data_IF_411670265931
#
_entry.id   IF_411670265931
#
_cell.length_a   1.000
_cell.length_b   1.000
_cell.length_c   1.000
_cell.angle_alpha   90.00
_cell.angle_beta   90.00
_cell.angle_gamma   90.00
#
_symmetry.space_group_name_H-M   'P 1'
#
loop_
_entity.id
_entity.type
_entity.pdbx_description
1 polymer ?
#
# COMPACT_ATOMS: atom_id res chain seq x y z
N UNK A 1 14.77 -3.07 -6.26
CA UNK A 1 13.39 -2.70 -5.72
C UNK A 1 12.66 -1.56 -5.94
N UNK A 2 11.75 -1.96 -6.29
CA UNK A 2 11.06 -0.91 -7.15
C UNK A 2 11.22 0.81 -6.06
N UNK A 3 11.39 1.82 -6.55
CA UNK A 3 11.30 2.83 -5.79
C UNK A 3 9.82 3.18 -6.07
N UNK A 4 8.75 3.23 -5.41
CA UNK A 4 7.05 3.80 -5.04
C UNK A 4 7.81 5.15 -5.42
N UNK A 5 6.36 5.07 -6.81
CA UNK A 5 6.38 6.92 -7.31
C UNK A 5 5.84 7.41 -5.61
N UNK A 6 5.09 6.71 -5.10
CA UNK A 6 4.61 8.16 -4.07
C UNK A 6 5.49 8.57 -3.06
N UNK A 7 6.67 7.66 -2.71
CA UNK A 7 8.04 8.07 -1.93
C UNK A 7 8.88 8.90 -2.76
N UNK A 8 8.84 9.30 -4.18
CA UNK A 8 9.23 10.40 -4.94
C UNK A 8 8.59 11.45 -4.84
N UNK A 9 7.04 11.44 -4.88
CA UNK A 9 6.54 12.90 -4.77
C UNK A 9 6.10 13.42 -3.82
N UNK A 10 6.06 12.68 -2.36
CA UNK A 10 6.30 13.02 -1.26
C UNK A 10 7.31 12.63 0.01
N UNK A 11 7.73 13.37 0.07
CA UNK A 11 8.78 13.47 1.39
C UNK A 11 8.74 12.98 2.68
N UNK A 12 9.46 11.92 3.23
CA UNK A 12 9.62 11.31 4.10
C UNK A 12 8.46 12.05 5.90
N UNK A 13 8.58 13.31 6.21
CA UNK A 13 7.86 13.41 6.83
C UNK A 13 6.66 13.89 6.84
N UNK A 14 6.10 14.22 5.33
CA UNK A 14 4.82 14.50 4.96
C UNK A 14 3.96 13.07 4.88
N UNK A 15 4.59 11.83 4.23
CA UNK A 15 4.15 11.24 4.44
C UNK A 15 3.35 10.30 5.55
N UNK A 16 4.63 10.23 6.82
CA UNK A 16 4.50 10.07 8.11
C UNK A 16 2.94 10.77 8.71
N UNK A 17 3.25 11.91 8.52
CA UNK A 17 1.93 12.69 9.24
C UNK A 17 1.04 12.30 8.84
N UNK A 18 0.42 12.65 7.07
CA UNK A 18 -0.24 11.61 6.60
C UNK A 18 -0.94 10.23 7.54
N UNK A 19 0.19 9.29 7.19
CA UNK A 19 -0.41 7.98 7.61
C UNK A 19 -0.77 7.99 9.17
N UNK A 20 -0.26 8.89 9.94
CA UNK A 20 0.00 8.88 11.23
C UNK A 20 -1.98 9.77 11.54
N UNK A 21 -2.51 10.51 10.69
CA UNK A 21 -3.22 12.09 10.74
C UNK A 21 -4.68 10.37 10.42
N UNK A 22 -4.30 9.91 9.61
CA UNK A 22 -5.19 8.93 8.74
C UNK A 22 -5.42 7.28 9.88
N UNK A 23 -4.40 7.08 10.60
CA UNK A 23 -4.98 5.79 11.17
C UNK A 23 -5.39 6.27 12.74
N UNK A 24 -5.28 7.65 13.06
CA UNK A 24 -5.84 8.45 14.32
C UNK A 24 -7.25 8.60 13.88
N UNK A 25 -7.64 9.27 12.60
CA UNK A 25 -8.81 9.15 12.24
C UNK A 25 -9.80 8.09 12.05
N UNK A 26 -9.01 6.49 11.52
CA UNK A 26 -9.57 5.84 11.01
C UNK A 26 -8.46 4.41 12.04
N UNK A 27 -8.64 4.31 13.11
CA UNK A 27 -8.04 3.31 13.84
C UNK A 27 -8.17 1.68 13.45
N UNK A 28 -9.32 1.59 12.58
CA UNK A 28 -9.93 0.25 12.73
C UNK A 28 -9.09 0.02 10.91
N UNK A 29 -8.56 1.25 10.31
CA UNK A 29 -8.42 1.01 8.45
C UNK A 29 -6.78 1.37 8.69
N UNK A 30 -6.37 0.28 7.49
CA UNK A 30 -4.52 0.38 6.70
C UNK A 30 -5.37 0.91 5.81
N UNK A 31 -3.74 2.24 5.67
CA UNK A 31 -3.40 3.20 4.95
C UNK A 31 -2.55 2.53 3.92
N UNK A 32 -3.21 1.74 2.87
CA UNK A 32 -2.33 1.39 1.57
C UNK A 32 -2.57 2.25 0.53
N UNK A 33 -1.39 1.77 -0.05
CA UNK A 33 -0.72 2.34 -1.71
C UNK A 33 -0.56 1.28 -2.45
N UNK A 34 -0.88 1.57 -3.25
CA UNK A 34 -1.31 0.51 -4.66
C UNK A 34 -0.75 1.08 -6.15
N UNK A 35 0.54 0.77 -6.04
CA UNK A 35 0.90 1.33 -7.34
C UNK A 35 1.41 -0.07 -8.43
N UNK A 36 0.87 0.29 -9.77
CA UNK A 36 1.29 -0.62 -11.14
C UNK A 36 2.55 -0.90 -11.55
N UNK A 37 3.09 -2.38 -11.27
CA UNK A 37 4.39 -2.46 -11.83
C UNK A 37 5.09 -2.06 -12.91
N UNK A 38 5.87 -1.99 -13.23
CA UNK A 38 6.87 -0.69 -14.79
C UNK A 38 6.39 -2.11 -15.39
N UNK A 39 6.43 -3.10 -15.35
CA UNK A 39 6.17 -4.31 -16.28
C UNK A 39 4.54 -4.89 -17.17
N UNK A 40 3.71 -3.82 -16.44
CA UNK A 40 2.47 -4.26 -16.31
C UNK A 40 1.61 -4.04 -17.61
N UNK A 41 1.01 -4.94 -18.66
CA UNK A 41 0.21 -4.46 -19.29
C UNK A 41 -1.21 -3.82 -18.89
N UNK A 42 -1.51 -3.79 -17.99
CA UNK A 42 -2.72 -3.98 -16.88
C UNK A 42 -2.95 -2.29 -17.06
N UNK A 43 -4.51 -1.85 -17.13
CA UNK A 43 -4.53 -0.35 -17.53
C UNK A 43 -4.33 0.25 -15.94
N UNK A 44 -4.13 1.43 -15.79
CA UNK A 44 -3.31 2.32 -14.55
C UNK A 44 -4.19 2.51 -13.87
N UNK A 45 -4.47 2.06 -12.42
CA UNK A 45 -5.37 2.87 -11.67
C UNK A 45 -5.76 4.14 -11.14
N UNK A 46 -6.62 5.09 -11.38
CA UNK A 46 -6.56 6.19 -10.91
C UNK A 46 -6.40 6.42 -9.42
N UNK A 47 -6.80 6.05 -8.41
CA UNK A 47 -7.12 5.85 -7.02
C UNK A 47 -5.13 5.01 -6.63
N UNK A 48 -4.42 5.54 -6.22
CA UNK A 48 -3.51 5.01 -5.96
C UNK A 48 -3.68 4.77 -4.20
N UNK A 49 -4.43 5.52 -3.36
CA UNK A 49 -4.49 5.38 -2.06
C UNK A 49 -5.73 4.82 -1.48
N UNK A 50 -5.68 4.05 -0.55
CA UNK A 50 -6.87 3.08 -0.13
C UNK A 50 -6.85 3.16 1.10
N UNK A 51 -8.26 2.67 1.74
CA UNK A 51 -8.12 2.71 3.69
C UNK A 51 -9.00 1.02 3.66
N UNK A 52 -8.44 0.08 3.90
CA UNK A 52 -8.82 -1.28 4.00
C UNK A 52 -9.34 -1.60 5.54
N UNK A 53 -10.45 -1.69 5.86
CA UNK A 53 -10.47 -2.18 7.11
C UNK A 53 -10.46 -3.37 7.59
N UNK A 54 -9.68 -2.98 8.89
CA UNK A 54 -9.28 -5.06 9.44
C UNK A 54 -10.03 -6.03 9.66
N UNK A 55 -11.08 -6.11 9.35
CA UNK A 55 -12.52 -6.90 9.52
C UNK A 55 -13.22 -7.69 8.43
N UNK A 56 -12.44 -7.31 7.11
CA UNK A 56 -13.06 -8.00 6.02
C UNK A 56 -12.13 -8.83 5.77
N UNK A 57 -12.76 -10.00 5.35
CA UNK A 57 -11.88 -11.36 5.40
C UNK A 57 -10.40 -10.84 4.57
N UNK A 58 -10.33 -10.18 3.47
CA UNK A 58 -8.76 -9.91 2.70
C UNK A 58 -8.59 -8.69 3.98
N UNK A 59 -8.61 -8.10 4.55
CA UNK A 59 -8.82 -7.00 5.27
C UNK A 59 -7.50 -7.81 6.55
N UNK A 60 -8.14 -8.77 7.26
CA UNK A 60 -7.17 -9.28 8.22
C UNK A 60 -5.44 -10.30 7.54
N UNK A 61 -5.43 -10.63 6.42
CA UNK A 61 -4.51 -10.70 5.27
C UNK A 61 -3.46 -9.46 5.40
N UNK A 62 -4.23 -8.20 4.76
CA UNK A 62 -3.42 -7.26 4.77
C UNK A 62 -3.69 -6.87 6.25
N UNK A 63 -3.67 -6.92 7.22
CA UNK A 63 -3.49 -6.34 8.52
C UNK A 63 -2.01 -7.04 8.87
N UNK A 64 -2.28 -8.52 8.68
CA UNK A 64 -0.91 -9.41 8.89
C UNK A 64 0.12 -8.93 8.49
N UNK A 65 -0.02 -8.67 7.10
CA UNK A 65 0.94 -7.98 5.81
C UNK A 65 1.17 -6.57 6.32
N UNK A 66 0.55 -5.88 6.89
CA UNK A 66 1.15 -4.41 7.25
C UNK A 66 1.53 -4.71 8.58
N UNK A 67 1.62 -5.44 9.43
CA UNK A 67 2.44 -5.57 10.84
C UNK A 67 3.80 -5.93 10.35
N UNK A 68 3.82 -6.96 9.43
CA UNK A 68 5.14 -7.55 8.94
C UNK A 68 5.86 -6.68 8.08
N UNK A 69 5.06 -5.78 7.15
CA UNK A 69 5.82 -5.32 6.15
C UNK A 69 5.43 -3.95 5.48
N UNK A 70 4.96 -3.26 6.65
CA UNK A 70 4.66 -1.62 6.46
C UNK A 70 5.65 -0.77 6.38
N UNK A 71 5.88 0.23 5.99
CA UNK A 71 7.41 1.04 5.94
C UNK A 71 6.81 2.26 6.88
N UNK A 72 8.30 2.84 7.02
CA UNK A 72 8.59 3.45 8.17
C UNK A 72 7.76 5.13 8.53
N UNK A 73 7.39 4.82 7.19
CA UNK A 73 6.17 5.95 6.61
C UNK A 73 4.27 5.67 7.50
N UNK A 74 4.68 5.00 7.81
CA UNK A 74 3.27 3.81 8.06
C UNK A 74 2.03 3.22 6.99
N UNK A 75 2.77 3.69 5.60
CA UNK A 75 1.62 3.25 4.70
C UNK A 75 2.16 1.33 4.36
N UNK A 76 1.05 0.96 3.65
CA UNK A 76 1.47 -0.44 2.97
C UNK A 76 1.90 0.07 1.41
N UNK A 77 3.07 -0.65 1.22
CA UNK A 77 3.03 -0.62 -0.28
C UNK A 77 2.72 -2.01 -1.05
N UNK A 78 1.47 -2.07 -1.88
CA UNK A 78 1.33 -3.34 -2.54
C UNK A 78 1.27 -2.49 -4.35
N UNK A 79 2.01 -3.70 -4.81
CA UNK A 79 2.26 -3.38 -6.29
C UNK A 79 1.72 -4.67 -7.16
N UNK A 80 0.56 -4.01 -8.06
CA UNK A 80 -0.04 -5.16 -8.69
C UNK A 80 0.51 -5.56 -9.96
N UNK A 81 0.42 -6.23 -10.52
CA UNK A 81 0.64 -6.71 -12.25
C UNK A 81 -0.25 -7.77 -12.66
N UNK A 82 -0.75 -7.82 -13.85
CA UNK A 82 -1.48 -8.72 -14.63
C UNK A 82 -0.88 -9.57 -15.02
N UNK A 83 0.77 -10.13 -14.91
CA UNK A 83 1.33 -11.32 -15.07
C UNK A 83 0.76 -12.10 -13.96
N UNK A 84 0.59 -13.30 -13.87
CA UNK A 84 0.23 -14.07 -12.73
C UNK A 84 1.63 -14.86 -11.93
N UNK A 85 1.94 -14.06 -11.39
CA UNK A 85 3.36 -14.02 -10.34
C UNK A 85 2.75 -15.37 -9.31
N UNK A 86 2.41 -16.22 -9.40
CA UNK A 86 3.08 -17.13 -8.37
C UNK A 86 4.52 -17.89 -8.45
N UNK A 87 5.10 -16.93 -7.81
CA UNK A 87 6.28 -16.25 -7.93
C UNK A 87 6.97 -17.73 -8.79
N UNK A 88 7.99 -17.72 -9.60
CA UNK A 88 9.21 -18.64 -10.19
C UNK A 88 10.02 -19.32 -8.76
N UNK A 89 9.45 -20.73 -8.48
CA UNK A 89 9.90 -21.36 -7.55
C UNK A 89 10.89 -22.64 -7.69
#
# INVERSE_FOLDING_TARGET
>A
MAKSSFKQEHDLEKRRAEAARIREKYPDRIPVIVEKAERSDVPNIDKKKYLVPADLTVGAIMSAIYEEKKDEDGFLYVTYSGENTFGNQ
#
